data_IF_194237988968
#
_entry.id   IF_194237988968
#
_cell.length_a   1.000
_cell.length_b   1.000
_cell.length_c   1.000
_cell.angle_alpha   90.00
_cell.angle_beta   90.00
_cell.angle_gamma   90.00
#
_symmetry.space_group_name_H-M   'P 1'
#
loop_
_entity.id
_entity.type
_entity.pdbx_description
1 polymer ?
#
# COMPACT_ATOMS: atom_id res chain seq x y z
N UNK A 1 4.12 25.06 52.38
CA UNK A 1 4.46 23.80 52.68
C UNK A 1 3.60 22.95 52.73
N UNK A 2 3.51 21.80 51.38
CA UNK A 2 2.56 21.05 51.76
C UNK A 2 3.19 19.53 51.50
N UNK A 3 2.64 18.84 52.73
CA UNK A 3 3.36 17.41 52.90
C UNK A 3 3.83 16.29 51.66
N UNK A 4 4.22 15.57 51.54
CA UNK A 4 4.96 14.25 51.45
C UNK A 4 3.98 13.66 51.82
N UNK A 5 3.91 12.38 51.03
CA UNK A 5 2.71 10.82 51.37
C UNK A 5 2.68 10.24 50.08
N UNK A 6 3.80 8.90 50.02
CA UNK A 6 3.56 8.16 48.51
C UNK A 6 2.32 7.56 49.10
N UNK A 7 1.98 7.15 47.69
CA UNK A 7 1.36 5.95 47.38
C UNK A 7 1.85 5.43 46.42
N UNK A 8 2.77 4.17 46.20
CA UNK A 8 2.96 3.21 45.14
C UNK A 8 1.94 2.83 44.62
N UNK A 9 1.42 2.85 43.12
CA UNK A 9 1.31 2.29 42.44
C UNK A 9 2.05 1.25 41.56
N UNK A 10 2.52 -0.05 42.00
CA UNK A 10 3.21 -0.43 40.25
C UNK A 10 2.01 -1.11 40.04
N UNK A 11 2.20 -1.00 38.36
CA UNK A 11 1.30 -1.74 37.68
C UNK A 11 0.89 -1.01 36.77
N UNK A 12 1.76 -1.18 35.08
CA UNK A 12 1.46 -1.40 34.06
C UNK A 12 2.45 -1.12 32.88
N UNK A 13 2.78 -2.22 32.79
CA UNK A 13 3.89 -1.96 31.48
C UNK A 13 2.52 -2.63 30.30
N UNK A 14 1.75 -1.76 29.60
CA UNK A 14 1.66 -1.87 28.63
C UNK A 14 2.10 -1.26 27.66
N UNK A 15 3.27 -1.71 26.94
CA UNK A 15 3.63 -1.45 25.47
C UNK A 15 2.67 -1.53 24.69
N UNK A 16 1.81 -0.47 24.17
CA UNK A 16 1.29 -0.58 23.64
C UNK A 16 2.05 0.34 21.85
N UNK A 17 3.05 -0.42 22.29
CA UNK A 17 3.64 0.16 20.68
C UNK A 17 2.97 -1.09 19.40
N UNK A 18 1.92 -0.32 19.59
CA UNK A 18 0.68 -0.86 18.42
C UNK A 18 0.68 -0.14 17.30
N UNK A 19 1.50 0.09 16.19
CA UNK A 19 1.17 0.23 15.00
C UNK A 19 0.32 1.66 14.93
N UNK A 20 1.43 2.95 15.10
CA UNK A 20 0.90 4.10 14.51
C UNK A 20 1.69 4.24 12.95
N UNK A 21 1.82 3.03 12.49
CA UNK A 21 2.38 3.22 10.94
C UNK A 21 1.12 3.71 9.95
N UNK A 22 0.31 3.96 10.32
CA UNK A 22 -0.56 5.57 9.63
C UNK A 22 0.46 6.46 10.16
N UNK A 23 1.53 6.66 9.58
CA UNK A 23 2.34 8.30 9.73
C UNK A 23 2.10 8.79 8.69
N UNK A 24 1.14 9.38 8.88
CA UNK A 24 0.47 10.41 8.52
C UNK A 24 1.91 11.53 7.35
N UNK A 25 2.32 10.64 6.53
CA UNK A 25 3.03 11.18 5.66
C UNK A 25 1.89 11.19 4.11
N UNK A 26 0.88 12.10 4.09
CA UNK A 26 0.11 12.44 2.95
C UNK A 26 0.86 12.69 1.77
N UNK A 27 1.95 12.54 1.50
CA UNK A 27 2.25 12.76 0.17
C UNK A 27 3.55 11.77 -0.33
N UNK A 28 3.23 10.66 0.25
CA UNK A 28 4.55 9.11 0.65
C UNK A 28 4.03 8.94 -0.51
N UNK A 29 4.62 8.00 -1.26
CA UNK A 29 4.68 7.02 -2.17
C UNK A 29 4.48 5.74 -1.73
N UNK A 30 2.95 4.96 -1.89
CA UNK A 30 2.89 3.99 -1.34
C UNK A 30 3.91 2.73 -1.18
N UNK A 31 3.90 1.92 -0.70
CA UNK A 31 4.89 0.77 -0.48
C UNK A 31 4.82 -0.23 -1.57
N UNK A 32 5.83 -0.89 -2.34
CA UNK A 32 5.42 -2.15 -3.15
C UNK A 32 4.48 -3.13 -2.25
N UNK A 33 4.68 -3.54 -0.41
CA UNK A 33 3.56 -4.43 -0.25
C UNK A 33 2.02 -3.92 -0.21
N UNK A 34 2.26 -2.71 0.35
CA UNK A 34 0.71 -1.80 -0.13
C UNK A 34 0.11 -1.95 -1.53
N UNK A 35 0.89 -1.88 -2.37
CA UNK A 35 0.21 -2.11 -3.46
C UNK A 35 -0.19 -3.77 -3.49
N UNK A 36 0.65 -3.98 -3.29
CA UNK A 36 0.58 -5.56 -3.66
C UNK A 36 -1.17 -6.27 -3.00
N UNK A 37 -0.83 -5.63 -1.70
CA UNK A 37 -1.85 -6.19 -0.92
C UNK A 37 -3.59 -5.63 -1.26
N UNK A 38 -3.73 -4.67 -1.90
CA UNK A 38 -4.93 -4.19 -3.00
C UNK A 38 -4.95 -4.92 -4.36
N UNK A 39 -3.73 -5.30 -4.86
CA UNK A 39 -3.91 -6.59 -6.26
C UNK A 39 -4.63 -7.59 -5.46
N UNK A 40 -4.04 -8.08 -5.06
CA UNK A 40 -4.31 -9.94 -4.13
C UNK A 40 -6.18 -9.22 -3.36
N UNK A 41 -6.27 -8.27 -3.14
CA UNK A 41 -7.60 -8.26 -2.87
C UNK A 41 -8.62 -7.78 -3.82
N UNK A 42 -8.74 -7.36 -4.87
CA UNK A 42 -8.68 -7.18 -6.09
C UNK A 42 -9.26 -8.51 -6.81
N UNK A 43 -7.97 -9.54 -6.51
CA UNK A 43 -7.94 -10.93 -7.15
C UNK A 43 -9.15 -11.51 -6.26
N UNK A 44 -8.36 -11.73 -5.06
CA UNK A 44 -9.85 -12.88 -4.43
C UNK A 44 -10.73 -12.53 -4.72
N UNK A 45 -11.65 -11.11 -5.30
CA UNK A 45 -12.85 -10.96 -5.63
C UNK A 45 -13.01 -11.29 -6.81
N UNK A 46 -12.27 -11.26 -7.70
CA UNK A 46 -12.16 -11.70 -9.29
C UNK A 46 -11.89 -12.93 -9.53
N UNK A 47 -11.22 -14.40 -8.73
CA UNK A 47 -10.23 -15.36 -9.32
C UNK A 47 -8.92 -15.51 -8.83
N UNK A 48 -7.99 -16.53 -8.00
CA UNK A 48 -7.14 -16.38 -7.08
C UNK A 48 -5.91 -16.19 -8.31
N UNK A 49 -5.54 -14.59 -8.46
CA UNK A 49 -4.17 -14.39 -8.39
C UNK A 49 -3.12 -15.18 -7.59
N UNK A 50 -2.18 -15.15 -7.67
CA UNK A 50 -1.05 -16.36 -7.18
C UNK A 50 -0.27 -15.11 -6.70
N UNK A 51 0.23 -14.71 -4.87
CA UNK A 51 0.89 -13.56 -4.63
C UNK A 51 2.12 -13.35 -5.41
N UNK A 52 2.85 -14.05 -6.13
CA UNK A 52 3.93 -13.71 -7.15
C UNK A 52 3.65 -13.03 -7.90
N UNK A 53 1.84 -13.20 -8.81
CA UNK A 53 1.08 -12.02 -9.81
C UNK A 53 1.26 -10.65 -9.15
N UNK A 54 0.79 -10.31 -7.51
CA UNK A 54 0.58 -9.42 -7.02
C UNK A 54 1.81 -8.53 -6.89
N UNK A 55 2.87 -9.08 -6.30
CA UNK A 55 4.74 -8.76 -6.02
C UNK A 55 4.98 -8.86 -7.65
N UNK A 56 4.47 -9.11 -8.62
CA UNK A 56 5.19 -8.76 -9.72
C UNK A 56 4.51 -7.54 -10.31
N UNK A 57 2.75 -6.90 -10.24
CA UNK A 57 2.23 -5.95 -10.72
C UNK A 57 2.48 -5.28 -9.51
N UNK A 58 2.64 -5.40 -8.36
CA UNK A 58 3.46 -4.49 -7.70
C UNK A 58 4.72 -3.28 -7.65
N UNK A 59 5.38 -4.58 -7.91
CA UNK A 59 6.72 -3.98 -8.46
C UNK A 59 6.70 -3.19 -9.97
N UNK A 60 5.90 -3.46 -10.74
CA UNK A 60 5.56 -2.86 -11.93
C UNK A 60 5.27 -1.14 -11.85
N UNK A 61 4.25 -1.16 -10.81
CA UNK A 61 3.67 -0.35 -10.72
C UNK A 61 4.42 1.34 -9.73
N UNK A 62 4.84 0.45 -8.51
CA UNK A 62 6.56 1.29 -7.86
C UNK A 62 7.63 1.81 -8.76
N UNK A 63 7.78 0.78 -10.47
CA UNK A 63 8.68 0.94 -10.41
C UNK A 63 8.09 2.39 -11.90
N UNK A 64 7.06 2.41 -12.08
CA UNK A 64 6.25 3.60 -13.02
C UNK A 64 6.65 4.40 -12.86
N UNK A 65 5.99 5.42 -13.72
CA UNK A 65 5.73 6.79 -13.53
C UNK A 65 4.73 7.57 -13.75
N UNK A 66 3.71 6.46 -13.12
CA UNK A 66 2.60 6.75 -12.43
C UNK A 66 2.64 7.64 -11.17
N UNK A 67 1.52 8.84 -10.75
CA UNK A 67 2.31 9.64 -9.79
C UNK A 67 1.66 8.92 -8.38
N UNK A 68 2.05 9.38 -7.52
CA UNK A 68 1.90 9.02 -6.51
C UNK A 68 0.55 9.45 -5.98
N UNK A 69 0.12 10.72 -6.24
CA UNK A 69 -1.64 10.58 -5.98
C UNK A 69 -2.08 9.35 -6.76
N UNK A 70 -2.39 8.96 -7.92
CA UNK A 70 -2.60 7.48 -8.36
C UNK A 70 -2.35 6.57 -7.93
N UNK A 71 -1.20 6.65 -7.57
CA UNK A 71 -1.21 4.97 -6.56
C UNK A 71 -1.67 5.05 -5.40
N UNK A 72 -1.79 6.01 -4.51
CA UNK A 72 -2.88 6.45 -3.00
C UNK A 72 -4.07 6.07 -3.46
N UNK A 73 -4.92 6.72 -4.75
CA UNK A 73 -6.52 6.45 -5.05
C UNK A 73 -6.40 5.09 -5.17
N UNK A 74 -5.62 4.26 -6.00
CA UNK A 74 -5.57 2.74 -5.89
C UNK A 74 -5.56 1.93 -4.63
N UNK A 75 -4.80 2.32 -3.48
CA UNK A 75 -4.98 1.56 -2.10
C UNK A 75 -5.91 2.21 -1.59
N UNK A 76 -6.25 3.59 -1.15
CA UNK A 76 -7.58 3.88 -0.90
C UNK A 76 -9.00 3.23 -1.67
N UNK A 77 -8.85 3.08 -2.99
CA UNK A 77 -9.70 2.02 -3.70
C UNK A 77 -10.51 3.90 -3.99
N UNK A 78 -10.07 4.60 -4.34
CA UNK A 78 -11.25 6.05 -4.71
C UNK A 78 -11.58 6.43 -5.45
N UNK A 79 -12.76 6.20 -5.49
CA UNK A 79 -13.21 5.73 -6.78
C UNK A 79 -13.72 6.92 -7.54
N UNK A 80 -13.50 8.40 -7.07
CA UNK A 80 -13.84 9.95 -7.29
C UNK A 80 -12.20 9.95 -8.00
N UNK A 81 -11.10 9.83 -7.87
CA UNK A 81 -10.05 9.94 -8.17
C UNK A 81 -10.75 10.19 -9.86
N UNK A 82 -9.26 10.67 -10.74
CA UNK A 82 -9.70 11.45 -11.85
C UNK A 82 -8.21 11.47 -12.22
N UNK A 83 -7.59 10.01 -12.80
CA UNK A 83 -6.04 10.32 -13.33
C UNK A 83 -5.96 11.18 -14.11
N UNK A 84 -4.72 11.52 -14.27
CA UNK A 84 -4.02 12.94 -15.21
C UNK A 84 -3.75 11.78 -16.65
N UNK A 85 -3.67 12.27 -18.05
CA UNK A 85 -3.72 12.22 -19.12
C UNK A 85 -2.15 11.64 -18.80
N UNK A 86 -0.86 11.80 -18.44
CA UNK A 86 0.48 11.03 -17.96
C UNK A 86 -0.33 9.61 -17.07
N UNK A 87 -0.82 9.98 -16.09
CA UNK A 87 -1.39 8.80 -15.45
C UNK A 87 -1.68 7.66 -16.26
N UNK A 88 -2.49 8.00 -16.80
CA UNK A 88 -3.46 7.10 -18.46
C UNK A 88 -2.51 6.21 -19.22
N UNK A 89 -1.32 7.19 -19.64
CA UNK A 89 -0.27 6.84 -20.55
C UNK A 89 0.81 5.75 -19.95
N UNK A 90 1.13 6.14 -18.52
CA UNK A 90 1.98 5.26 -17.99
C UNK A 90 0.79 4.09 -17.32
N UNK A 91 -0.44 4.24 -17.25
CA UNK A 91 -0.84 2.75 -16.73
C UNK A 91 -0.95 1.80 -18.29
N UNK A 92 -1.35 2.29 -19.03
CA UNK A 92 -0.82 1.73 -20.84
C UNK A 92 0.49 1.09 -20.99
N UNK A 93 1.57 1.48 -20.14
CA UNK A 93 3.09 1.03 -20.18
C UNK A 93 2.95 -0.22 -19.43
N UNK A 94 2.40 0.13 -17.95
CA UNK A 94 2.38 -0.74 -16.96
C UNK A 94 1.49 -2.08 -17.41
N UNK A 95 0.50 -2.05 -18.56
CA UNK A 95 -0.42 -3.02 -19.05
C UNK A 95 0.27 -3.49 -19.53
N UNK A 96 1.13 -2.88 -20.76
CA UNK A 96 1.95 -3.45 -22.01
C UNK A 96 3.33 -4.70 -20.51
N UNK A 97 3.72 -3.71 -19.99
CA UNK A 97 4.40 -4.32 -19.21
C UNK A 97 4.38 -5.46 -18.51
N UNK A 98 3.25 -5.58 -18.16
CA UNK A 98 2.71 -6.71 -17.26
C UNK A 98 2.45 -7.99 -17.81
N UNK A 99 1.95 -7.53 -19.14
CA UNK A 99 1.83 -8.90 -20.18
C UNK A 99 3.02 -9.40 -20.61
N UNK A 100 4.29 -8.97 -20.58
CA UNK A 100 5.85 -9.55 -20.90
C UNK A 100 6.33 -10.24 -19.80
N UNK A 101 6.33 -8.82 -18.08
CA UNK A 101 6.98 -9.69 -17.05
C UNK A 101 6.29 -10.06 -16.18
N UNK A 102 4.57 -9.82 -16.18
CA UNK A 102 4.46 -11.20 -15.31
C UNK A 102 3.53 -12.22 -15.74
N UNK A 103 2.98 -11.88 -17.10
CA UNK A 103 2.27 -13.18 -17.68
C UNK A 103 3.45 -14.30 -17.93
N UNK A 104 4.56 -14.55 -17.53
CA UNK A 104 5.58 -15.45 -17.75
C UNK A 104 5.80 -16.05 -17.18
N UNK A 105 5.69 -16.25 -15.64
CA UNK A 105 6.02 -16.73 -14.44
C UNK A 105 4.89 -17.82 -13.81
N UNK A 106 4.39 -18.57 -14.30
CA UNK A 106 3.99 -19.87 -13.50
C UNK A 106 4.76 -20.46 -12.75
N UNK A 107 5.24 -20.44 -11.55
CA UNK A 107 6.26 -21.22 -11.15
C UNK A 107 5.65 -22.99 -11.01
#
# INVERSE_FOLDING_TARGET
MLRTSARMAVGSLVLVAGVLAACSSDDARPSRDDLAEVIVDESLAGGASSEDLADCMATLFDDSELSDSFLRAMVAKDDDYRPSEKDTAAMASVARESATSCAGDPG
#
